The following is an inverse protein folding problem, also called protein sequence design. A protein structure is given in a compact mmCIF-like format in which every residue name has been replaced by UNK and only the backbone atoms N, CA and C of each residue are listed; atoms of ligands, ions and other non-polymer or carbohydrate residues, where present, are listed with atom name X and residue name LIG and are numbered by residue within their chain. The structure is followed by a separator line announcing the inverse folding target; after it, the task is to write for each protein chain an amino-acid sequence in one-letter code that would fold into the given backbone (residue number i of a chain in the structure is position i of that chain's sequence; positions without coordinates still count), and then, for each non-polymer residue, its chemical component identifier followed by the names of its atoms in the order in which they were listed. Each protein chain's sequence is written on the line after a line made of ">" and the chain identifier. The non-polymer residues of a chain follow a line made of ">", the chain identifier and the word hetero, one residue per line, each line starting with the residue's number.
data_IF_153441778889
#
_entry.id   IF_153441778889
#
_cell.length_a   1.000
_cell.length_b   1.000
_cell.length_c   1.000
_cell.angle_alpha   90.00
_cell.angle_beta   90.00
_cell.angle_gamma   90.00
#
_symmetry.space_group_name_H-M   'P 1'
#
loop_
_entity.id
_entity.type
_entity.pdbx_description
1 polymer ?
#
# COMPACT_ATOMS: atom_id res chain seq x y z
N UNK A 1 6.91 3.83 -29.42
CA UNK A 1 7.97 4.74 -29.68
C UNK A 1 7.56 6.29 -28.39
N UNK A 2 6.58 6.55 -28.31
CA UNK A 2 6.49 8.02 -26.65
C UNK A 2 6.72 6.49 -25.33
N UNK A 3 6.01 5.12 -25.51
CA UNK A 3 6.04 4.21 -24.00
C UNK A 3 7.88 3.73 -23.52
N UNK A 4 8.58 4.02 -24.29
CA UNK A 4 10.43 3.61 -24.55
C UNK A 4 10.90 4.97 -23.97
N UNK A 5 10.41 6.21 -23.80
CA UNK A 5 11.24 7.14 -23.35
C UNK A 5 10.81 7.82 -21.84
N UNK A 6 9.86 6.67 -21.27
CA UNK A 6 8.80 6.92 -20.10
C UNK A 6 9.77 6.15 -19.15
N UNK A 7 9.70 4.30 -19.77
CA UNK A 7 10.55 4.22 -18.94
C UNK A 7 12.21 3.81 -18.56
N UNK A 8 12.91 4.78 -19.18
CA UNK A 8 13.94 4.77 -19.07
C UNK A 8 14.30 5.56 -17.99
N UNK A 9 13.52 6.63 -17.82
CA UNK A 9 13.96 7.97 -17.00
C UNK A 9 12.88 7.54 -15.75
N UNK A 10 12.20 6.44 -15.24
CA UNK A 10 12.20 5.48 -14.27
C UNK A 10 12.76 4.44 -13.27
N UNK A 11 13.31 3.92 -14.70
CA UNK A 11 14.12 2.61 -13.58
C UNK A 11 15.06 3.02 -12.46
N UNK A 12 15.39 3.95 -12.59
CA UNK A 12 16.35 4.14 -11.10
C UNK A 12 15.65 4.75 -9.93
N UNK A 13 14.44 4.61 -9.80
CA UNK A 13 13.80 4.50 -8.35
C UNK A 13 12.60 3.40 -8.23
N UNK A 14 13.12 2.09 -8.38
CA UNK A 14 13.08 1.38 -7.54
C UNK A 14 13.79 0.56 -6.01
N UNK A 15 13.66 1.61 -5.05
CA UNK A 15 13.50 0.86 -3.63
C UNK A 15 13.34 -0.29 -3.62
N UNK A 16 14.56 -1.42 -3.77
CA UNK A 16 14.38 -2.70 -3.27
C UNK A 16 14.46 -2.97 -1.88
N UNK A 17 13.48 -3.04 -1.15
CA UNK A 17 13.53 -3.71 0.39
C UNK A 17 13.52 -2.57 1.15
N UNK A 18 12.56 -2.51 2.46
CA UNK A 18 11.96 -1.65 3.19
C UNK A 18 13.36 -0.83 3.66
N UNK A 19 14.08 0.35 3.20
CA UNK A 19 14.88 1.33 3.79
C UNK A 19 14.29 2.60 3.95
N UNK A 20 13.38 2.84 4.54
CA UNK A 20 13.15 3.98 5.50
C UNK A 20 14.33 5.11 5.08
N UNK A 21 14.59 5.44 4.19
CA UNK A 21 15.73 6.43 3.65
C UNK A 21 15.46 8.12 4.21
N UNK A 22 16.18 8.24 5.28
CA UNK A 22 16.63 9.05 5.94
C UNK A 22 16.45 10.65 5.46
N UNK A 23 15.58 11.36 5.48
CA UNK A 23 15.46 12.66 4.52
C UNK A 23 16.44 13.49 4.74
N UNK A 24 17.34 13.53 4.09
CA UNK A 24 18.55 15.07 4.49
C UNK A 24 18.13 16.03 4.11
N UNK A 25 17.17 16.61 5.27
CA UNK A 25 16.73 18.26 4.90
C UNK A 25 17.99 18.77 4.91
N UNK A 26 18.45 19.49 3.49
CA UNK A 26 19.75 20.50 3.73
C UNK A 26 19.70 21.78 4.46
N UNK A 27 20.14 21.44 5.52
CA UNK A 27 20.29 22.11 6.91
C UNK A 27 21.09 21.81 7.88
N UNK A 28 21.68 20.64 7.61
CA UNK A 28 23.05 19.83 8.32
C UNK A 28 21.98 19.06 9.86
N UNK A 29 20.54 19.27 9.79
CA UNK A 29 19.90 18.64 11.33
C UNK A 29 20.00 17.28 10.53
N UNK A 30 21.09 16.59 11.49
CA UNK A 30 20.70 14.62 11.38
C UNK A 30 19.48 14.28 12.33
N UNK A 31 18.10 13.97 12.06
CA UNK A 31 16.94 13.67 12.79
C UNK A 31 17.77 12.27 13.64
N UNK A 32 17.95 12.34 14.72
CA UNK A 32 18.24 11.20 15.27
C UNK A 32 17.11 9.58 14.95
N UNK A 33 18.03 8.69 14.81
CA UNK A 33 17.22 7.63 14.55
C UNK A 33 16.09 7.30 15.59
N UNK A 34 15.37 6.52 15.66
CA UNK A 34 14.37 6.43 16.74
C UNK A 34 15.31 4.90 17.37
N UNK A 35 15.60 5.01 19.02
CA UNK A 35 16.08 4.14 19.55
C UNK A 35 15.44 2.75 19.49
N UNK A 36 16.59 1.11 19.27
CA UNK A 36 15.73 0.19 18.78
C UNK A 36 14.71 -0.23 20.50
N UNK A 37 13.74 -0.97 20.37
CA UNK A 37 12.74 -1.32 21.34
C UNK A 37 12.75 -2.62 21.42
N UNK A 38 12.48 -3.20 22.35
CA UNK A 38 12.40 -4.64 22.30
C UNK A 38 10.96 -5.37 21.64
N UNK A 39 11.38 -6.82 20.51
CA UNK A 39 9.98 -7.28 20.36
C UNK A 39 8.71 -7.24 20.61
N UNK A 40 7.78 -6.80 20.77
CA UNK A 40 6.42 -7.08 21.14
C UNK A 40 5.97 -8.53 21.58
N UNK A 41 6.66 -9.76 20.62
CA UNK A 41 6.23 -10.89 20.63
C UNK A 41 6.85 -11.35 22.36
N UNK A 42 6.33 -12.33 23.08
CA UNK A 42 6.91 -12.55 24.09
C UNK A 42 7.32 -13.50 24.28
N UNK A 43 8.65 -13.20 25.15
CA UNK A 43 10.03 -14.17 25.40
C UNK A 43 10.89 -13.73 24.04
N UNK A 44 11.04 -12.58 23.25
CA UNK A 44 11.58 -12.50 22.49
C UNK A 44 12.74 -11.75 22.71
N UNK A 45 14.37 -12.02 22.80
CA UNK A 45 14.83 -11.07 23.06
C UNK A 45 14.97 -9.97 21.85
N UNK A 46 14.85 -9.87 20.76
CA UNK A 46 15.70 -8.90 20.04
C UNK A 46 15.22 -7.58 20.13
N UNK A 47 15.84 -6.58 19.90
CA UNK A 47 15.57 -5.25 19.23
C UNK A 47 15.34 -5.07 18.12
N UNK A 48 14.46 -4.05 17.73
CA UNK A 48 13.75 -3.60 17.03
C UNK A 48 13.66 -2.12 16.43
N UNK A 49 13.43 -2.01 15.31
CA UNK A 49 13.37 -0.44 15.05
C UNK A 49 11.79 -0.09 14.73
N UNK A 50 10.92 -1.23 14.32
CA UNK A 50 9.73 -1.69 14.40
C UNK A 50 8.79 -2.29 15.83
N UNK A 51 7.97 -2.47 15.76
CA UNK A 51 7.01 -3.24 16.55
C UNK A 51 7.52 -4.81 16.69
N UNK A 52 7.59 -5.24 15.46
CA UNK A 52 8.08 -7.02 15.72
C UNK A 52 9.28 -7.30 15.08
N UNK A 53 10.29 -8.16 14.95
CA UNK A 53 11.10 -8.69 14.41
C UNK A 53 11.01 -8.98 13.06
N UNK A 54 11.48 -9.55 12.49
CA UNK A 54 11.22 -9.82 10.90
C UNK A 54 10.24 -11.40 10.94
N UNK A 55 11.11 -12.14 12.12
CA UNK A 55 9.88 -13.40 12.38
C UNK A 55 9.09 -13.65 12.68
N UNK A 56 8.70 -12.46 13.43
CA UNK A 56 7.42 -13.07 14.14
C UNK A 56 6.62 -11.79 13.67
N UNK A 57 7.01 -10.64 12.98
CA UNK A 57 6.17 -9.89 11.56
C UNK A 57 5.27 -10.79 11.04
N UNK A 58 6.59 -11.98 10.13
CA UNK A 58 6.23 -12.92 9.08
C UNK A 58 5.31 -13.74 9.83
N UNK A 59 5.22 -13.91 10.95
CA UNK A 59 4.33 -15.30 11.83
C UNK A 59 2.87 -14.48 12.39
N UNK A 60 3.31 -13.28 12.89
CA UNK A 60 1.68 -12.29 12.67
C UNK A 60 0.87 -11.97 11.16
N UNK A 61 1.87 -12.07 10.27
CA UNK A 61 0.99 -11.74 9.19
C UNK A 61 0.56 -13.16 8.39
N UNK A 62 1.07 -14.07 9.00
CA UNK A 62 0.61 -15.51 8.51
C UNK A 62 -0.80 -15.69 9.24
N UNK A 63 -0.77 -15.24 10.95
CA UNK A 63 -1.98 -16.14 11.49
C UNK A 63 -3.30 -14.77 10.84
N UNK A 64 -2.77 -13.38 10.75
CA UNK A 64 -3.58 -12.90 10.01
C UNK A 64 -3.92 -13.28 8.97
N UNK A 65 -3.49 -13.59 7.97
CA UNK A 65 -3.89 -14.42 6.37
C UNK A 65 -4.86 -15.63 6.56
N UNK A 66 -4.18 -16.07 8.09
CA UNK A 66 -5.26 -17.13 8.25
C UNK A 66 -6.58 -17.33 8.75
N UNK A 67 -6.62 -16.41 10.09
CA UNK A 67 -7.89 -16.66 10.74
C UNK A 67 -8.85 -14.92 10.34
N UNK A 68 -8.11 -13.79 10.49
CA UNK A 68 -8.67 -12.96 10.23
C UNK A 68 -9.06 -12.43 9.01
N UNK A 69 -8.29 -12.36 8.03
CA UNK A 69 -8.31 -12.22 6.49
C UNK A 69 -9.63 -12.95 5.95
N UNK A 70 -10.77 -11.54 5.70
CA UNK A 70 -11.83 -12.16 4.57
C UNK A 70 -11.64 -12.85 3.70
N UNK A 71 -12.48 -14.33 3.82
CA UNK A 71 -12.47 -15.00 2.68
C UNK A 71 -12.68 -14.86 1.20
N UNK A 72 -13.63 -13.75 0.97
CA UNK A 72 -13.89 -13.00 -0.05
C UNK A 72 -12.62 -12.79 -0.37
N UNK A 73 -11.67 -11.78 0.56
CA UNK A 73 -10.44 -11.30 0.09
C UNK A 73 -9.49 -11.68 -0.15
N UNK A 74 -9.38 -12.75 0.26
CA UNK A 74 -8.35 -13.91 -0.20
C UNK A 74 -8.96 -14.56 -1.56
N UNK A 75 -9.84 -14.61 -2.03
CA UNK A 75 -10.24 -15.54 -2.95
C UNK A 75 -9.88 -13.96 -4.20
N UNK A 76 -10.62 -13.50 -4.33
CA UNK A 76 -10.77 -12.14 -5.32
C UNK A 76 -9.63 -11.90 -5.75
N UNK A 77 -8.94 -11.13 -5.11
CA UNK A 77 -8.03 -10.58 -5.43
C UNK A 77 -7.04 -11.09 -5.18
N UNK A 78 -6.50 -12.36 -5.60
CA UNK A 78 -5.45 -13.47 -6.01
C UNK A 78 -6.23 -14.32 -7.33
N UNK A 79 -7.32 -14.04 -7.59
CA UNK A 79 -7.82 -14.30 -9.42
C UNK A 79 -6.94 -13.57 -9.98
N UNK A 80 -6.82 -14.22 -11.50
CA UNK A 80 -6.30 -14.30 -12.43
C UNK A 80 -6.64 -13.00 -12.87
N UNK A 81 -8.16 -12.87 -12.96
CA UNK A 81 -8.97 -11.83 -13.74
C UNK A 81 -8.78 -11.09 -13.16
N UNK A 82 -8.65 -10.53 -11.57
CA UNK A 82 -8.60 -9.56 -11.06
C UNK A 82 -7.01 -9.26 -11.38
N UNK A 83 -6.11 -9.72 -11.30
CA UNK A 83 -4.75 -9.33 -11.84
C UNK A 83 -4.84 -8.46 -13.25
N UNK A 84 -5.65 -9.30 -14.15
CA UNK A 84 -5.59 -9.03 -15.71
C UNK A 84 -6.58 -7.08 -15.46
N UNK A 85 -7.43 -7.58 -14.76
CA UNK A 85 -8.65 -5.80 -14.76
C UNK A 85 -7.30 -4.98 -13.87
N UNK A 86 -6.84 -4.92 -13.29
CA UNK A 86 -5.68 -4.15 -12.29
C UNK A 86 -4.72 -3.58 -13.26
N UNK A 87 -4.00 -4.39 -13.63
CA UNK A 87 -3.16 -4.23 -14.83
C UNK A 87 -3.79 -3.25 -15.65
N UNK A 88 -4.77 -3.73 -16.77
CA UNK A 88 -5.24 -2.61 -17.48
C UNK A 88 -6.02 -1.57 -16.69
N UNK A 89 -6.47 -1.21 -15.75
CA UNK A 89 -6.51 0.34 -14.96
C UNK A 89 -5.75 0.95 -14.63
N UNK A 90 -4.69 0.58 -14.44
CA UNK A 90 -3.22 1.33 -14.08
C UNK A 90 -2.73 1.62 -15.46
N UNK A 91 -2.27 0.86 -16.36
CA UNK A 91 -2.23 1.35 -17.70
C UNK A 91 -2.92 2.19 -18.48
N UNK A 92 -4.18 2.27 -18.06
CA UNK A 92 -5.08 3.17 -18.73
C UNK A 92 -4.82 5.01 -17.83
N UNK A 93 -5.28 4.36 -16.64
CA UNK A 93 -5.28 5.65 -15.38
C UNK A 93 -3.66 5.51 -14.66
N UNK A 94 -3.00 5.70 -15.16
CA UNK A 94 -1.53 5.71 -14.46
C UNK A 94 -0.92 6.94 -13.06
N UNK A 95 -2.10 7.65 -13.04
CA UNK A 95 -2.05 8.47 -12.01
C UNK A 95 -3.08 8.63 -11.10
N UNK A 96 -3.02 8.65 -9.91
CA UNK A 96 -4.10 8.50 -8.78
C UNK A 96 -5.28 9.74 -8.87
N UNK A 97 -6.52 9.33 -8.88
CA UNK A 97 -7.06 9.99 -9.41
C UNK A 97 -7.67 11.47 -8.32
N UNK A 98 -7.60 11.29 -7.13
CA UNK A 98 -7.88 11.95 -6.26
C UNK A 98 -6.78 12.67 -5.89
N UNK A 99 -5.54 12.80 -6.62
CA UNK A 99 -4.30 13.28 -6.34
C UNK A 99 -4.80 14.72 -7.99
N UNK A 100 -4.92 14.08 -9.30
CA UNK A 100 -5.19 14.75 -10.10
C UNK A 100 -6.74 15.91 -9.69
N UNK A 101 -7.63 15.68 -8.68
CA UNK A 101 -8.45 16.65 -8.68
C UNK A 101 -7.59 18.03 -8.08
N UNK A 102 -6.53 17.61 -7.65
CA UNK A 102 -6.15 18.88 -6.64
C UNK A 102 -5.21 19.32 -7.44
N UNK A 103 -5.01 19.12 -9.01
CA UNK A 103 -3.51 19.72 -9.90
C UNK A 103 -2.51 18.46 -9.41
N UNK A 104 -2.26 17.65 -8.75
CA UNK A 104 -0.85 16.78 -8.50
C UNK A 104 -1.30 15.57 -9.14
N UNK A 105 0.17 15.54 -9.96
CA UNK A 105 0.37 14.18 -10.99
C UNK A 105 1.17 13.41 -9.46
N UNK A 106 0.35 12.54 -9.67
CA UNK A 106 1.13 11.08 -8.56
C UNK A 106 0.82 10.17 -8.76
N UNK A 107 1.76 9.20 -9.00
CA UNK A 107 1.96 7.88 -9.83
C UNK A 107 0.90 6.85 -8.89
N UNK A 108 0.19 6.68 -9.58
CA UNK A 108 -0.72 5.20 -8.99
C UNK A 108 -0.49 3.98 -8.97
N UNK A 109 -0.77 3.75 -7.80
CA UNK A 109 0.26 1.80 -7.18
C UNK A 109 -0.86 0.76 -6.98
N UNK A 110 -2.06 1.13 -6.87
CA UNK A 110 -3.20 0.82 -6.04
C UNK A 110 -4.55 0.98 -7.26
N UNK A 111 -5.06 -0.02 -7.24
CA UNK A 111 -6.77 -0.26 -7.81
C UNK A 111 -7.56 -0.64 -6.69
N UNK A 112 -8.23 0.39 -6.72
CA UNK A 112 -9.32 0.31 -5.32
C UNK A 112 -10.90 0.77 -6.12
N UNK A 113 -12.15 -0.04 -5.34
CA UNK A 113 -13.55 0.04 -5.73
C UNK A 113 -13.42 1.57 -5.27
N UNK A 114 -14.73 1.87 -6.01
CA UNK A 114 -15.33 2.97 -6.06
C UNK A 114 -16.18 2.86 -4.15
N UNK A 115 -17.01 2.24 -5.04
CA UNK A 115 -18.13 1.62 -4.23
C UNK A 115 -17.93 -0.15 -3.70
N UNK A 116 -16.94 -0.23 -2.69
CA UNK A 116 -16.72 -1.77 -2.26
C UNK A 116 -17.61 -2.82 -2.74
N UNK A 117 -16.62 -3.64 -3.16
CA UNK A 117 -17.53 -4.87 -3.85
C UNK A 117 -18.63 -5.61 -2.71
N UNK A 118 -18.47 -5.52 -0.92
CA UNK A 118 -19.56 -5.85 -0.27
C UNK A 118 -20.54 -5.24 0.03
N UNK A 119 -20.51 -4.16 -0.56
CA UNK A 119 -21.62 -3.00 -0.57
C UNK A 119 -22.25 -3.14 -1.98
N UNK A 120 -22.12 -4.08 -2.75
CA UNK A 120 -23.09 -4.21 -4.05
C UNK A 120 -22.40 -3.66 -5.47
N UNK A 121 -21.09 -2.78 -5.07
CA UNK A 121 -20.04 -2.27 -6.09
C UNK A 121 -19.60 -3.73 -7.19
N UNK A 122 -19.49 -3.22 -8.13
CA UNK A 122 -19.18 -4.46 -9.81
C UNK A 122 -17.51 -4.28 -8.85
N UNK A 123 -17.45 -5.65 -9.31
CA UNK A 123 -16.12 -6.47 -9.31
C UNK A 123 -14.85 -6.22 -10.45
N UNK A 124 -15.43 -5.92 -11.48
CA UNK A 124 -14.57 -5.84 -12.86
C UNK A 124 -15.40 -4.18 -13.84
N UNK A 125 -16.63 -3.98 -13.32
CA UNK A 125 -16.29 -2.66 -14.12
C UNK A 125 -15.49 -1.90 -14.21
N UNK A 126 -14.76 -1.12 -15.12
CA UNK A 126 -13.95 0.29 -15.21
C UNK A 126 -14.68 1.37 -14.48
N UNK A 127 -15.75 1.44 -14.56
CA UNK A 127 -16.64 2.65 -14.49
C UNK A 127 -16.50 2.88 -12.63
N UNK A 128 -16.82 2.01 -11.60
CA UNK A 128 -16.26 1.42 -10.36
C UNK A 128 -15.12 0.83 -9.65
N UNK A 129 -13.64 1.36 -10.89
CA UNK A 129 -12.53 1.26 -10.13
C UNK A 129 -12.14 2.85 -10.32
N UNK A 130 -10.95 2.80 -9.69
CA UNK A 130 -10.20 3.87 -8.91
C UNK A 130 -8.17 3.33 -9.10
N UNK A 131 -7.74 4.42 -9.39
CA UNK A 131 -6.31 4.22 -9.71
C UNK A 131 -6.22 5.00 -8.48
N UNK A 132 -5.52 5.07 -7.41
CA UNK A 132 -4.89 5.38 -6.22
C UNK A 132 -3.47 5.50 -6.12
N UNK A 133 -2.39 6.24 -5.67
CA UNK A 133 -1.73 6.49 -4.79
C UNK A 133 -2.11 5.74 -3.55
N UNK A 134 -0.63 5.52 -2.74
CA UNK A 134 -0.49 4.74 -1.23
C UNK A 134 -1.07 5.51 0.10
N UNK A 135 -1.38 7.43 -0.39
CA UNK A 135 -1.58 8.05 0.66
C UNK A 135 -3.12 8.29 0.50
N UNK A 136 -3.78 8.51 -0.50
CA UNK A 136 -5.24 8.38 -1.25
C UNK A 136 -5.94 7.19 -1.09
N UNK A 137 -5.10 6.15 -1.01
CA UNK A 137 -5.96 4.85 -0.98
C UNK A 137 -6.02 4.60 0.78
N UNK A 138 -5.20 5.33 1.75
CA UNK A 138 -4.87 4.55 3.28
C UNK A 138 -5.61 5.70 3.67
N UNK A 139 -6.24 6.60 2.89
CA UNK A 139 -7.16 7.90 3.67
C UNK A 139 -8.47 7.24 3.26
N UNK A 140 -9.13 6.73 2.22
CA UNK A 140 -10.15 6.05 1.85
C UNK A 140 -10.54 4.69 2.66
N UNK A 141 -9.36 3.97 3.01
CA UNK A 141 -9.91 2.92 3.77
C UNK A 141 -10.17 3.36 5.50
N UNK A 142 -9.29 4.60 6.04
CA UNK A 142 -9.46 5.24 7.21
C UNK A 142 -11.52 5.64 7.01
N UNK A 143 -11.70 6.17 6.32
CA UNK A 143 -13.00 6.82 5.96
C UNK A 143 -14.20 5.97 6.06
N UNK A 144 -13.60 4.85 5.33
CA UNK A 144 -14.53 3.23 5.06
C UNK A 144 -14.12 2.44 6.06
N UNK A 145 -13.87 3.22 7.63
CA UNK A 145 -14.07 1.90 8.62
C UNK A 145 -12.62 0.80 8.54
N UNK A 146 -12.18 0.85 7.16
CA UNK A 146 -10.85 -0.65 7.70
C UNK A 146 -10.61 0.05 9.00
N UNK A 147 -9.89 -1.55 9.44
CA UNK A 147 -9.28 -2.01 10.66
C UNK A 147 -7.75 -1.14 10.20
N UNK A 148 -7.30 -0.72 9.43
CA UNK A 148 -6.26 -0.02 9.08
C UNK A 148 -6.37 1.51 9.95
N UNK A 149 -7.29 1.87 9.81
CA UNK A 149 -8.01 3.49 10.21
C UNK A 149 -8.36 3.56 11.76
N UNK A 150 -8.03 2.48 12.26
CA UNK A 150 -8.38 2.88 13.85
C UNK A 150 -6.90 2.24 14.51
N UNK A 151 -6.08 3.49 14.24
CA UNK A 151 -5.22 3.67 15.28
C UNK A 151 -5.94 3.84 16.17
N UNK A 152 -6.23 3.32 17.48
CA UNK A 152 -5.88 3.25 18.75
C UNK A 152 -5.04 4.00 19.28
N UNK A 153 -5.44 5.23 19.77
CA UNK A 153 -4.57 6.23 20.40
C UNK A 153 -4.77 6.20 22.06
#
# INVERSE_FOLDING_TARGET
>A
VWYDIIERKYRYLRPSGNSKRSFIINRGLFMPRKPLGPCSYPGCPELVEDQYCKEHMKKRNNEYNKFERDDFSKNFYNTPAWRITRRKQLESYPFCSECLKIGKRSKAIIVDHIVPVKQGGDRFDSSNLQSLCWSCHSRKSIKEGSRYGKKIY
#
